data_IF_988721359692
#
_entry.id   IF_988721359692
#
_cell.length_a   1.000
_cell.length_b   1.000
_cell.length_c   1.000
_cell.angle_alpha   90.00
_cell.angle_beta   90.00
_cell.angle_gamma   90.00
#
_symmetry.space_group_name_H-M   'P 1'
#
loop_
_entity.id
_entity.type
_entity.pdbx_description
1 polymer ?
#
# COMPACT_ATOMS: atom_id res chain seq x y z
N UNK A 1 -36.01 -40.97 58.01
CA UNK A 1 -34.94 -40.86 56.37
C UNK A 1 -34.97 -39.73 55.80
N UNK A 2 -34.27 -38.81 55.94
CA UNK A 2 -33.55 -38.05 55.32
C UNK A 2 -34.18 -37.80 54.03
N UNK A 3 -34.18 -36.40 53.83
CA UNK A 3 -33.44 -35.95 53.09
C UNK A 3 -33.91 -34.71 51.84
N UNK A 4 -34.24 -33.99 51.06
CA UNK A 4 -34.12 -32.57 51.15
C UNK A 4 -34.37 -32.70 49.89
N UNK A 5 -34.45 -30.64 49.69
CA UNK A 5 -34.55 -29.66 48.76
C UNK A 5 -35.14 -29.98 47.43
N UNK A 6 -35.97 -28.93 46.80
CA UNK A 6 -36.17 -27.58 46.94
C UNK A 6 -37.18 -26.71 46.15
N UNK A 7 -37.73 -25.53 46.84
CA UNK A 7 -38.55 -24.92 46.53
C UNK A 7 -38.32 -24.14 44.90
N UNK A 8 -39.81 -23.54 44.28
CA UNK A 8 -39.84 -22.75 43.74
C UNK A 8 -39.16 -21.74 43.12
N UNK A 9 -39.91 -21.28 41.73
CA UNK A 9 -39.68 -19.89 41.26
C UNK A 9 -38.73 -19.24 40.76
N UNK A 10 -38.33 -18.93 39.62
CA UNK A 10 -37.70 -17.97 39.15
C UNK A 10 -37.58 -17.50 38.01
N UNK A 11 -38.90 -16.34 37.57
CA UNK A 11 -38.91 -15.46 36.42
C UNK A 11 -37.42 -15.51 35.88
N UNK A 12 -36.41 -15.55 34.80
CA UNK A 12 -35.46 -14.33 34.43
C UNK A 12 -35.47 -14.46 32.60
N UNK A 13 -36.17 -13.14 32.17
CA UNK A 13 -35.93 -12.86 31.12
C UNK A 13 -34.81 -12.82 30.48
N UNK A 14 -34.45 -13.14 29.64
CA UNK A 14 -32.87 -13.24 28.55
C UNK A 14 -33.19 -12.46 27.39
N UNK A 15 -32.82 -11.12 27.68
CA UNK A 15 -32.71 -10.02 26.68
C UNK A 15 -30.90 -10.34 25.86
N UNK A 16 -31.36 -11.08 24.61
CA UNK A 16 -30.49 -11.11 23.66
C UNK A 16 -29.79 -9.67 22.96
N UNK A 17 -28.93 -9.41 23.59
CA UNK A 17 -27.87 -8.13 23.14
C UNK A 17 -27.54 -8.46 21.56
N UNK A 18 -28.03 -8.25 20.85
CA UNK A 18 -27.47 -8.71 19.23
C UNK A 18 -26.34 -7.62 19.48
N UNK A 19 -25.36 -8.17 20.17
CA UNK A 19 -23.76 -7.59 19.18
C UNK A 19 -23.57 -7.66 17.92
N UNK A 20 -24.11 -6.49 17.34
CA UNK A 20 -23.85 -6.85 15.69
C UNK A 20 -21.96 -6.88 16.23
N UNK A 21 -21.16 -7.76 15.63
CA UNK A 21 -20.12 -7.92 15.49
C UNK A 21 -19.80 -6.94 14.05
N UNK A 22 -18.97 -6.12 14.30
CA UNK A 22 -18.60 -5.19 13.65
C UNK A 22 -17.20 -5.82 12.71
N UNK A 23 -18.11 -6.23 11.47
CA UNK A 23 -17.45 -6.92 10.72
C UNK A 23 -15.41 -5.87 10.56
N UNK A 24 -14.70 -6.45 10.98
CA UNK A 24 -13.65 -5.87 10.84
C UNK A 24 -12.89 -5.63 9.30
N UNK A 25 -12.57 -4.48 9.05
CA UNK A 25 -12.52 -3.78 7.71
C UNK A 25 -10.93 -4.32 7.36
N UNK A 26 -11.02 -4.69 6.28
CA UNK A 26 -10.10 -5.46 5.77
C UNK A 26 -8.72 -4.62 5.53
N UNK A 27 -7.62 -4.90 5.68
CA UNK A 27 -5.94 -4.04 6.36
C UNK A 27 -5.76 -3.75 4.57
N UNK A 28 -5.53 -2.57 4.10
CA UNK A 28 -4.81 -2.47 3.02
C UNK A 28 -3.13 -3.64 3.17
N UNK A 29 -2.76 -3.99 2.43
CA UNK A 29 -1.72 -5.12 1.98
C UNK A 29 -1.13 -5.35 0.67
N UNK A 30 -0.12 -5.79 0.86
CA UNK A 30 0.54 -6.17 -1.14
C UNK A 30 -0.93 -7.76 -1.37
N UNK A 31 -1.21 -7.39 -2.31
CA UNK A 31 -2.19 -8.63 -3.09
C UNK A 31 -1.51 -9.91 -3.35
N UNK A 32 -1.78 -10.70 -3.01
CA UNK A 32 -1.01 -12.48 -3.21
C UNK A 32 -1.88 -12.87 -4.57
N UNK A 33 -3.20 -12.27 -5.13
CA UNK A 33 -3.83 -12.50 -6.20
C UNK A 33 -3.19 -11.61 -7.70
N UNK A 34 -2.32 -10.35 -7.08
CA UNK A 34 -1.89 -9.72 -8.10
C UNK A 34 -0.62 -9.33 -8.03
N UNK A 35 0.12 -10.24 -8.08
CA UNK A 35 1.69 -9.97 -8.41
C UNK A 35 2.67 -10.76 -9.22
N UNK A 36 3.63 -10.55 -9.40
CA UNK A 36 4.60 -11.20 -10.34
C UNK A 36 4.72 -12.70 -10.09
N UNK A 37 5.19 -13.56 -11.03
CA UNK A 37 5.16 -14.95 -10.98
C UNK A 37 6.46 -15.53 -9.83
N UNK A 38 7.52 -14.60 -10.11
CA UNK A 38 8.56 -15.01 -9.09
C UNK A 38 8.90 -13.89 -7.87
N UNK A 39 7.12 -13.57 -7.21
CA UNK A 39 7.22 -11.86 -6.30
C UNK A 39 7.26 -13.00 -5.05
N UNK A 40 7.85 -12.59 -4.30
CA UNK A 40 7.20 -13.53 -2.72
C UNK A 40 7.13 -12.40 -1.78
N UNK A 41 5.70 -12.67 -1.42
CA UNK A 41 5.41 -11.40 -0.45
C UNK A 41 4.82 -11.73 1.31
N UNK A 42 5.54 -11.74 2.28
CA UNK A 42 5.98 -12.35 3.92
C UNK A 42 5.63 -10.77 4.73
N UNK A 43 5.57 -11.23 5.93
CA UNK A 43 5.03 -10.15 7.32
C UNK A 43 3.85 -10.40 6.83
N UNK A 44 3.04 -10.53 6.86
CA UNK A 44 1.29 -10.27 6.59
C UNK A 44 1.53 -9.48 5.39
N UNK A 45 1.67 -9.84 4.48
CA UNK A 45 0.97 -8.86 3.20
C UNK A 45 1.92 -7.30 3.15
N UNK A 46 3.16 -7.15 3.75
CA UNK A 46 4.31 -5.66 4.10
C UNK A 46 5.21 -5.93 3.69
N UNK A 47 5.89 -7.07 3.11
CA UNK A 47 7.23 -7.20 3.03
C UNK A 47 7.11 -7.60 1.72
N UNK A 48 7.91 -7.24 0.11
CA UNK A 48 7.92 -7.94 -0.98
C UNK A 48 9.29 -8.14 -1.31
N UNK A 49 10.22 -9.17 -1.82
CA UNK A 49 11.12 -9.60 -2.24
C UNK A 49 10.95 -10.71 -3.41
N UNK A 50 12.16 -10.89 -3.93
CA UNK A 50 12.25 -12.00 -5.27
C UNK A 50 12.24 -11.00 -6.27
N UNK A 51 11.54 -11.40 -7.76
CA UNK A 51 11.38 -10.87 -9.04
C UNK A 51 9.71 -10.52 -9.58
N UNK A 52 10.05 -9.41 -9.62
CA UNK A 52 8.40 -8.80 -10.04
C UNK A 52 7.92 -7.47 -9.20
N UNK A 53 6.59 -7.21 -9.88
CA UNK A 53 5.29 -6.35 -9.17
C UNK A 53 4.72 -6.73 -8.20
N UNK A 54 3.95 -6.27 -7.55
CA UNK A 54 2.43 -6.40 -6.94
C UNK A 54 1.88 -5.49 -6.25
N UNK A 55 0.82 -4.64 -6.25
CA UNK A 55 -0.56 -3.57 -6.67
C UNK A 55 -0.90 -4.63 -4.78
N UNK A 56 -0.92 -3.63 -4.21
CA UNK A 56 -1.92 -3.50 -2.92
C UNK A 56 -3.07 -3.99 -3.16
N UNK A 57 -3.94 -4.40 -2.31
CA UNK A 57 -5.30 -4.50 -2.15
C UNK A 57 -6.46 -3.63 -2.14
N UNK A 58 -6.42 -2.40 -2.16
CA UNK A 58 -6.98 -1.87 -2.38
C UNK A 58 -6.85 -0.16 -3.38
N UNK A 59 -8.03 -0.11 -4.20
CA UNK A 59 -7.43 1.27 -5.00
C UNK A 59 -7.18 2.59 -4.13
N UNK A 60 -7.01 3.67 -4.98
CA UNK A 60 -6.83 5.03 -4.72
C UNK A 60 -7.68 5.55 -5.17
N UNK A 61 -9.36 5.48 -4.63
CA UNK A 61 -10.38 6.08 -4.89
C UNK A 61 -10.54 7.58 -4.29
N UNK A 62 -10.28 7.32 -2.97
CA UNK A 62 -10.04 8.77 -2.52
C UNK A 62 -9.56 10.13 -2.71
N UNK A 63 -9.81 10.82 -2.75
CA UNK A 63 -9.56 12.19 -3.18
C UNK A 63 -7.40 12.52 -2.90
N UNK A 64 -7.35 12.07 -1.60
CA UNK A 64 -5.98 12.00 -1.21
C UNK A 64 -5.20 10.85 -0.39
N UNK A 65 -4.91 10.40 -1.33
CA UNK A 65 -3.83 8.81 -0.77
C UNK A 65 -2.56 9.15 -0.08
N UNK A 66 -1.87 8.44 0.68
CA UNK A 66 -0.35 8.44 0.83
C UNK A 66 0.07 6.95 1.51
N UNK A 67 0.78 6.62 1.28
CA UNK A 67 1.22 5.58 1.55
C UNK A 67 3.18 5.35 1.48
N UNK A 68 3.31 4.48 2.34
CA UNK A 68 4.97 4.65 3.01
C UNK A 68 5.70 3.31 2.81
N UNK A 69 6.97 3.22 2.09
CA UNK A 69 8.07 2.02 2.03
C UNK A 69 8.92 2.15 2.48
N UNK A 70 10.05 0.94 3.01
CA UNK A 70 10.90 1.37 3.69
C UNK A 70 11.52 0.26 3.10
N UNK A 71 13.21 1.18 2.25
CA UNK A 71 14.35 -0.22 1.81
C UNK A 71 15.00 -0.65 2.61
N UNK A 72 14.36 -2.01 3.03
CA UNK A 72 14.94 -2.99 3.66
C UNK A 72 16.54 -3.34 3.15
N UNK A 73 16.34 -3.70 1.98
CA UNK A 73 17.82 -3.55 1.15
C UNK A 73 17.99 -3.43 -0.09
N UNK A 74 19.00 -2.78 -0.77
CA UNK A 74 18.50 -1.83 -1.69
C UNK A 74 18.92 -3.69 -2.93
N UNK A 75 19.31 -2.97 -4.25
CA UNK A 75 18.29 -3.35 -5.73
C UNK A 75 18.22 -3.14 -6.49
N UNK A 76 17.16 -3.82 -7.14
CA UNK A 76 17.12 -2.97 -8.51
C UNK A 76 15.19 -3.06 -7.85
N UNK A 77 14.55 -1.67 -7.69
CA UNK A 77 13.02 -1.38 -7.17
C UNK A 77 12.56 -0.83 -8.15
N UNK A 78 11.59 -0.44 -7.54
CA UNK A 78 10.32 1.28 -7.55
C UNK A 78 9.01 0.87 -6.89
N UNK A 79 8.75 2.19 -6.90
CA UNK A 79 7.46 2.36 -6.07
C UNK A 79 6.50 3.60 -7.00
N UNK A 80 4.80 2.97 -6.98
CA UNK A 80 4.55 4.09 -7.60
C UNK A 80 2.50 3.87 -7.65
N UNK A 81 2.32 4.21 -8.67
CA UNK A 81 0.93 3.57 -8.72
C UNK A 81 0.82 2.73 -10.06
N UNK A 82 0.07 1.79 -10.33
CA UNK A 82 -0.33 1.18 -11.44
C UNK A 82 -2.05 1.10 -11.69
N UNK A 83 -2.66 0.40 -13.08
CA UNK A 83 -3.48 0.38 -13.00
C UNK A 83 -3.67 -1.82 -13.21
N UNK A 84 -4.38 -2.33 -12.90
CA UNK A 84 -4.52 -3.77 -12.51
C UNK A 84 -3.94 -4.42 -14.52
N UNK A 85 -4.21 -3.68 -15.22
CA UNK A 85 -3.54 -3.79 -16.41
C UNK A 85 -2.01 -4.03 -16.78
N UNK A 86 -1.08 -3.49 -15.59
CA UNK A 86 -0.04 -3.31 -15.94
C UNK A 86 0.85 -4.85 -16.05
N UNK A 87 1.76 -4.57 -16.52
CA UNK A 87 2.57 -6.36 -16.88
C UNK A 87 3.52 -6.70 -15.38
N UNK A 88 3.13 -7.04 -14.40
CA UNK A 88 4.30 -7.12 -12.81
C UNK A 88 5.22 -7.97 -13.16
N UNK A 89 5.33 -8.83 -14.25
CA UNK A 89 6.62 -9.44 -14.51
C UNK A 89 7.68 -8.72 -15.02
N UNK A 90 7.15 -7.58 -15.69
CA UNK A 90 8.00 -6.15 -16.19
C UNK A 90 8.75 -5.49 -15.43
N UNK A 91 10.36 -5.56 -15.54
CA UNK A 91 11.27 -4.91 -14.73
C UNK A 91 12.23 -4.32 -15.51
N UNK A 92 12.23 -3.28 -15.49
CA UNK A 92 11.58 -2.34 -14.67
C UNK A 92 10.41 -1.60 -15.36
N UNK A 93 9.31 -1.34 -14.04
CA UNK A 93 8.23 -1.23 -14.40
C UNK A 93 7.88 0.30 -15.18
N UNK A 94 7.04 1.53 -15.35
CA UNK A 94 6.94 2.64 -15.48
C UNK A 94 7.15 2.81 -17.54
N UNK A 95 7.79 1.11 -17.89
CA UNK A 95 7.59 1.05 -19.37
C UNK A 95 6.63 1.18 -20.37
N UNK A 96 5.20 1.35 -19.98
CA UNK A 96 3.82 1.30 -20.44
C UNK A 96 2.96 2.32 -20.12
N UNK A 97 2.06 2.86 -19.95
CA UNK A 97 0.93 3.51 -20.11
C UNK A 97 -0.01 2.98 -18.71
N UNK A 98 0.46 1.92 -18.41
CA UNK A 98 -0.62 1.59 -16.97
C UNK A 98 0.23 1.46 -15.76
N UNK A 99 1.80 1.90 -15.55
CA UNK A 99 2.44 2.38 -14.71
C UNK A 99 3.26 3.52 -14.61
N UNK A 100 3.12 4.80 -13.34
CA UNK A 100 4.42 5.38 -12.70
C UNK A 100 4.37 5.18 -11.80
N UNK A 101 6.05 5.48 -11.65
CA UNK A 101 6.79 4.39 -10.69
C UNK A 101 8.25 5.41 -10.37
N UNK A 102 8.44 5.70 -9.48
CA UNK A 102 9.89 6.19 -9.16
C UNK A 102 10.48 4.72 -9.31
N UNK A 103 12.01 4.89 -9.45
CA UNK A 103 12.47 3.74 -9.42
C UNK A 103 13.79 3.82 -9.14
N UNK A 104 14.76 3.44 -8.35
CA UNK A 104 15.54 3.34 -7.58
C UNK A 104 17.24 4.38 -7.73
N UNK A 105 16.97 4.40 -9.07
CA UNK A 105 17.68 5.57 -9.35
C UNK A 105 17.51 6.96 -9.37
N UNK A 106 16.48 6.98 -8.55
CA UNK A 106 15.70 7.89 -8.60
C UNK A 106 14.73 9.32 -9.63
N UNK A 107 14.71 8.08 -10.39
CA UNK A 107 13.88 8.85 -11.72
C UNK A 107 12.62 8.31 -11.99
N UNK A 108 11.78 9.23 -12.01
CA UNK A 108 10.50 8.93 -12.17
C UNK A 108 9.77 8.24 -13.98
N UNK A 109 9.10 7.17 -14.16
CA UNK A 109 9.25 6.81 -15.42
C UNK A 109 7.24 6.46 -15.77
N UNK A 110 6.75 6.71 -16.70
CA UNK A 110 5.70 6.26 -16.87
C UNK A 110 5.73 6.33 -18.98
N UNK A 111 5.25 5.63 -19.43
CA UNK A 111 5.08 5.05 -21.23
C UNK A 111 6.76 5.55 -21.48
N UNK A 112 7.60 4.81 -20.61
CA UNK A 112 9.49 4.57 -21.24
C UNK A 112 10.26 5.74 -21.40
N UNK A 113 9.22 7.23 -20.35
CA UNK A 113 9.69 8.29 -20.61
C UNK A 113 9.71 9.03 -19.19
N UNK A 114 10.89 9.21 -19.09
CA UNK A 114 11.24 10.05 -17.60
C UNK A 114 10.61 11.44 -17.70
N UNK A 115 9.95 11.21 -16.66
CA UNK A 115 8.49 12.60 -16.19
C UNK A 115 9.17 13.41 -15.56
N UNK A 116 9.73 12.96 -14.32
CA UNK A 116 10.59 13.42 -13.59
C UNK A 116 11.99 13.00 -12.51
N UNK A 117 12.82 13.52 -11.74
CA UNK A 117 13.99 12.89 -11.20
C UNK A 117 14.05 13.60 -10.01
N UNK A 118 14.40 12.62 -8.67
CA UNK A 118 14.88 13.31 -7.04
C UNK A 118 16.04 14.24 -7.66
N UNK A 119 16.47 15.27 -7.05
CA UNK A 119 18.15 15.86 -6.87
C UNK A 119 19.29 14.67 -6.38
N UNK A 120 19.68 14.34 -6.75
CA UNK A 120 21.27 13.75 -6.87
C UNK A 120 21.61 13.20 -5.37
N UNK A 121 21.75 14.42 -4.62
CA UNK A 121 22.09 14.05 -3.36
C UNK A 121 20.56 13.38 -2.91
N UNK A 122 19.53 12.85 -3.30
CA UNK A 122 18.15 12.63 -1.91
C UNK A 122 17.93 11.14 -3.18
N UNK A 123 19.10 10.43 -4.09
CA UNK A 123 19.38 9.28 -4.29
C UNK A 123 18.79 8.17 -2.94
N UNK A 124 17.71 7.42 -3.23
CA UNK A 124 17.21 6.60 -1.97
C UNK A 124 17.85 5.49 -1.56
N UNK A 125 18.14 5.59 0.03
CA UNK A 125 19.47 4.30 -0.19
C UNK A 125 18.34 2.92 0.97
N UNK A 126 19.33 2.30 1.27
CA UNK A 126 18.68 1.20 2.20
C UNK A 126 18.49 1.58 3.84
N UNK A 127 17.80 1.51 4.01
CA UNK A 127 17.17 1.89 5.65
C UNK A 127 16.07 3.53 4.90
N UNK A 128 16.20 4.32 4.38
CA UNK A 128 15.19 5.22 3.88
C UNK A 128 13.78 4.73 3.86
N UNK A 129 12.99 5.59 4.03
CA UNK A 129 11.60 5.77 4.14
C UNK A 129 11.00 6.53 3.03
N UNK A 130 10.71 5.69 1.99
CA UNK A 130 10.18 7.04 0.44
C UNK A 130 8.41 7.00 0.94
N UNK A 131 7.92 8.26 0.92
CA UNK A 131 6.46 8.02 1.18
C UNK A 131 5.52 8.84 -0.05
N UNK A 132 4.72 8.20 -0.59
CA UNK A 132 4.31 8.85 -2.15
C UNK A 132 2.74 9.29 -1.45
N UNK A 133 2.40 10.50 -2.07
CA UNK A 133 0.99 11.15 -2.35
C UNK A 133 0.37 10.94 -3.04
N UNK A 134 -0.56 10.86 -3.69
CA UNK A 134 -1.80 10.81 -4.58
C UNK A 134 -2.57 11.31 -4.74
N UNK A 135 -2.97 12.32 -5.46
CA UNK A 135 -4.53 12.68 -5.51
C UNK A 135 -5.08 12.97 -6.70
N UNK A 136 -4.77 11.94 -7.55
CA UNK A 136 -5.02 11.59 -8.90
C UNK A 136 -4.79 12.71 -9.97
N UNK A 137 -4.18 14.21 -9.72
CA UNK A 137 -3.93 15.08 -10.44
C UNK A 137 -2.38 14.72 -10.84
N UNK A 138 -1.65 14.99 -9.31
CA UNK A 138 -0.30 14.06 -9.77
C UNK A 138 0.08 13.14 -8.73
N UNK A 139 1.53 12.40 -8.84
CA UNK A 139 2.05 11.56 -7.69
C UNK A 139 3.31 12.69 -7.23
N UNK A 140 3.51 12.90 -5.74
CA UNK A 140 4.55 13.36 -5.50
C UNK A 140 5.65 12.48 -4.65
N UNK A 141 6.70 12.43 -3.95
CA UNK A 141 7.99 11.64 -3.17
C UNK A 141 8.45 12.47 -1.98
N UNK A 142 8.41 11.92 -1.19
CA UNK A 142 9.31 12.19 -0.05
C UNK A 142 9.83 10.95 0.43
N UNK A 143 10.96 12.03 0.85
CA UNK A 143 12.53 10.87 1.34
C UNK A 143 12.15 11.71 3.07
N UNK A 144 12.11 9.84 3.66
CA UNK A 144 12.36 10.49 5.26
C UNK A 144 11.75 11.20 6.14
N UNK A 145 10.28 11.76 5.22
CA UNK A 145 9.35 12.30 5.59
C UNK A 145 9.44 14.04 5.20
N UNK A 146 10.66 13.90 4.29
CA UNK A 146 11.16 15.50 3.90
C UNK A 146 10.48 15.10 1.98
N UNK A 147 9.16 16.35 1.95
CA UNK A 147 8.97 16.63 0.25
C UNK A 147 10.00 16.73 -0.64
N UNK A 148 10.07 16.66 -1.69
CA UNK A 148 11.16 16.21 -2.93
C UNK A 148 10.43 17.47 -3.87
N UNK A 149 9.60 17.42 -3.43
CA UNK A 149 8.92 18.41 -4.62
C UNK A 149 9.48 18.38 -6.39
N UNK A 150 9.39 16.91 -6.32
CA UNK A 150 9.14 16.04 -7.55
C UNK A 150 7.86 15.37 -7.99
N UNK A 151 6.60 16.45 -8.64
CA UNK A 151 5.71 15.41 -8.55
C UNK A 151 5.38 14.73 -10.26
N UNK A 152 4.45 13.95 -10.48
CA UNK A 152 4.44 13.55 -11.84
C UNK A 152 3.01 13.27 -11.84
N UNK A 153 2.51 13.92 -13.40
CA UNK A 153 1.10 13.77 -13.46
C UNK A 153 0.88 12.28 -13.40
N UNK A 154 -0.83 11.94 -13.17
CA UNK A 154 -1.05 10.64 -12.63
C UNK A 154 -1.58 10.52 -13.94
N UNK A 155 -1.92 8.98 -13.83
CA UNK A 155 -2.05 8.17 -14.81
C UNK A 155 -3.64 7.77 -14.73
N UNK A 156 -4.48 7.87 -16.10
CA UNK A 156 -5.54 7.12 -15.93
C UNK A 156 -6.06 5.99 -15.68
N UNK A 157 -7.39 5.77 -15.34
CA UNK A 157 -8.05 4.46 -14.81
C UNK A 157 -7.95 4.11 -13.39
N UNK A 158 -8.77 3.28 -12.51
CA UNK A 158 -8.44 2.69 -11.24
C UNK A 158 -7.03 2.47 -11.22
N UNK A 159 -6.28 3.09 -10.37
CA UNK A 159 -5.19 3.02 -9.69
C UNK A 159 -4.80 2.21 -8.22
N UNK A 160 -3.78 1.74 -8.17
CA UNK A 160 -3.35 1.36 -6.97
C UNK A 160 -2.31 1.24 -6.79
N UNK A 161 -1.82 1.10 -5.47
CA UNK A 161 -0.37 1.30 -4.92
C UNK A 161 0.52 0.23 -5.68
N UNK A 162 1.74 0.25 -6.42
CA UNK A 162 2.46 -0.91 -6.79
C UNK A 162 3.78 -0.29 -6.77
N UNK A 163 4.54 -1.76 -6.20
CA UNK A 163 6.22 -2.19 -5.95
C UNK A 163 6.31 -2.89 -7.01
N UNK A 164 7.64 -3.06 -7.45
CA UNK A 164 8.47 -3.58 -8.00
C UNK A 164 9.98 -4.02 -7.30
N UNK A 165 10.13 -5.39 -7.81
CA UNK A 165 11.57 -5.62 -6.80
C UNK A 165 12.25 -6.52 -8.01
N UNK A 166 13.72 -6.30 -7.95
CA UNK A 166 14.45 -7.65 -8.24
C UNK A 166 15.92 -7.29 -7.65
N UNK A 167 17.12 -8.38 -8.29
CA UNK A 167 18.19 -8.18 -8.14
C UNK A 167 18.50 -8.15 -6.61
N UNK A 168 17.79 -9.05 -5.50
CA UNK A 168 17.79 -9.30 -4.46
C UNK A 168 17.17 -8.11 -3.42
N UNK A 169 16.46 -7.06 -4.19
CA UNK A 169 16.00 -6.11 -3.44
C UNK A 169 14.60 -6.50 -2.60
N UNK A 170 14.79 -5.95 -1.33
CA UNK A 170 13.82 -5.84 -0.02
C UNK A 170 12.93 -4.64 0.20
N UNK A 171 11.59 -4.76 0.59
CA UNK A 171 10.67 -3.17 0.48
C UNK A 171 9.87 -3.58 1.93
N UNK A 172 9.79 -3.34 2.26
CA UNK A 172 8.41 -3.02 3.97
C UNK A 172 7.40 -2.17 3.28
N UNK A 173 6.49 -2.63 2.77
CA UNK A 173 5.06 -1.58 2.81
C UNK A 173 4.48 -1.25 3.86
N UNK A 174 4.34 0.05 4.27
CA UNK A 174 3.39 1.12 4.91
C UNK A 174 2.44 1.70 4.80
N UNK A 175 1.33 0.73 5.06
CA UNK A 175 -0.44 1.68 4.67
C UNK A 175 -1.09 2.34 5.80
N UNK A 176 -0.57 1.87 7.23
CA UNK A 176 -1.24 2.68 7.63
C UNK A 176 -0.19 2.92 8.78
N UNK A 177 -0.68 3.12 10.35
CA UNK A 177 0.91 3.86 11.21
C UNK A 177 2.37 3.92 10.37
N UNK A 178 2.42 5.35 10.06
CA UNK A 178 3.11 5.24 8.88
C UNK A 178 4.64 6.01 10.02
N UNK A 179 5.59 5.91 9.33
CA UNK A 179 6.97 6.38 10.04
C UNK A 179 7.10 7.76 9.89
N UNK A 180 6.64 8.53 8.86
CA UNK A 180 6.41 9.79 9.32
C UNK A 180 4.68 10.38 9.21
N UNK A 181 4.64 11.62 9.45
CA UNK A 181 2.94 12.11 9.49
C UNK A 181 2.89 13.03 7.63
N UNK A 182 1.78 11.78 7.42
CA UNK A 182 1.50 12.25 6.12
C UNK A 182 1.27 13.68 5.99
N UNK A 183 1.50 14.15 4.50
CA UNK A 183 1.33 15.50 4.06
C UNK A 183 0.02 16.08 4.67
N UNK A 184 -0.38 16.93 4.44
CA UNK A 184 -1.76 17.59 5.05
C UNK A 184 -2.66 17.68 4.13
N UNK A 185 -3.94 17.12 4.86
CA UNK A 185 -4.80 16.53 3.83
C UNK A 185 -5.02 14.99 3.25
N UNK A 186 -3.75 14.85 3.07
CA UNK A 186 -3.58 13.44 2.51
C UNK A 186 -3.71 12.12 3.64
N UNK A 187 -4.35 10.89 3.78
CA UNK A 187 -4.32 10.07 4.50
C UNK A 187 -4.77 8.52 3.84
N UNK A 188 -3.84 7.67 4.64
CA UNK A 188 -4.18 6.37 4.42
C UNK A 188 -5.17 5.89 3.60
N UNK A 189 -5.05 4.72 2.94
CA UNK A 189 -5.53 4.11 1.87
C UNK A 189 -7.02 3.27 3.00
N UNK A 190 -8.01 3.40 2.15
CA UNK A 190 -9.25 3.29 2.87
C UNK A 190 -10.09 2.46 1.57
N UNK A 191 -10.64 1.38 2.03
CA UNK A 191 -11.51 0.93 1.66
C UNK A 191 -12.42 1.43 1.57
N UNK A 192 -13.86 1.40 0.28
CA UNK A 192 -14.95 2.21 -0.08
C UNK A 192 -15.46 1.33 0.68
N UNK A 193 -16.56 2.13 2.12
CA UNK A 193 -17.23 1.61 2.56
C UNK A 193 -18.53 1.17 1.77
N UNK A 194 -18.73 -0.29 1.42
CA UNK A 194 -20.38 -0.18 0.77
C UNK A 194 -21.59 0.10 1.92
N UNK A 195 -22.08 1.24 1.32
CA UNK A 195 -23.34 1.23 2.57
C UNK A 195 -24.70 0.94 1.83
N UNK A 196 -24.98 0.31 2.47
CA UNK A 196 -25.87 -0.90 2.22
C UNK A 196 -27.41 -0.03 2.09
#
# INVERSE_FOLDING_TARGET
MAALFSCCAGCCADGGSGHVALKEMPSVQLDTHHMGTDVVIVKSGRRICGTGGCLANAPLHQNKSYFEVKIQSTGVWGVGVATHKANLNQIPMGMDIHSLVLRQDGTVYHSNEEKNRLPANSIPQEGDVLGISYDHVELNLFLNGKNMNCPASGIRGTVFPVFYVDDSAILDCQFSDFYHTPPQGFQKILFEQQIF
#
